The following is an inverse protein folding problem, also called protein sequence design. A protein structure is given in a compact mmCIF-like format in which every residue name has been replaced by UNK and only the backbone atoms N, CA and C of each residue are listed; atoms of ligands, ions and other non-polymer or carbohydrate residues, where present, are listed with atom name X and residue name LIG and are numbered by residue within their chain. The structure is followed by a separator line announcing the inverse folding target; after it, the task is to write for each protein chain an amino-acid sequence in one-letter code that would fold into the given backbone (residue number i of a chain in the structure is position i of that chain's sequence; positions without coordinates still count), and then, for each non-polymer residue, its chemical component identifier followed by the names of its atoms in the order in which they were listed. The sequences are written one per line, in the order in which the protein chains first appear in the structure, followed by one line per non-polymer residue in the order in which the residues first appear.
data_IF_989667887223
#
_entry.id   IF_989667887223
#
_cell.length_a   1.000
_cell.length_b   1.000
_cell.length_c   1.000
_cell.angle_alpha   90.00
_cell.angle_beta   90.00
_cell.angle_gamma   90.00
#
_symmetry.space_group_name_H-M   'P 1'
#
loop_
_entity.id
_entity.type
_entity.pdbx_description
1 polymer ?
#
# COMPACT_ATOMS: atom_id res chain seq x y z
N UNK A 1 13.54 10.42 -9.69
CA UNK A 1 12.37 9.16 -9.27
C UNK A 1 11.18 9.82 -9.74
N UNK A 2 10.03 8.42 -10.58
CA UNK A 2 8.86 9.13 -11.11
C UNK A 2 7.69 9.67 -9.99
N UNK A 3 7.25 10.38 -9.90
CA UNK A 3 6.24 11.08 -9.39
C UNK A 3 5.31 9.61 -8.65
N UNK A 4 5.06 9.15 -7.75
CA UNK A 4 3.94 8.31 -7.14
C UNK A 4 2.80 9.30 -7.62
N UNK A 5 1.57 8.43 -8.38
CA UNK A 5 0.24 8.82 -8.34
C UNK A 5 -0.29 9.00 -6.93
N UNK A 6 -0.98 10.39 -6.61
CA UNK A 6 -1.03 10.56 -5.47
C UNK A 6 -2.32 10.67 -5.73
N UNK A 7 -3.56 9.73 -5.26
CA UNK A 7 -4.79 8.88 -5.58
C UNK A 7 -5.62 9.60 -4.21
N UNK A 8 -4.81 10.37 -3.17
CA UNK A 8 -5.47 11.21 -2.19
C UNK A 8 -5.82 12.62 -2.44
N UNK A 9 -5.30 12.94 -3.64
CA UNK A 9 -5.30 14.30 -4.61
C UNK A 9 -6.09 14.47 -5.63
N UNK A 10 -6.68 13.52 -6.35
CA UNK A 10 -7.48 12.90 -7.47
C UNK A 10 -9.16 13.65 -7.00
N UNK A 11 -9.51 14.69 -7.68
CA UNK A 11 -11.05 15.11 -7.66
C UNK A 11 -11.90 14.10 -8.30
N UNK A 12 -11.43 13.91 -9.55
CA UNK A 12 -13.26 13.17 -10.65
C UNK A 12 -12.24 12.12 -10.80
N UNK A 13 -12.45 11.14 -12.05
CA UNK A 13 -12.22 9.72 -12.78
C UNK A 13 -12.85 10.07 -14.24
N UNK A 14 -11.90 9.88 -15.24
CA UNK A 14 -11.67 9.80 -16.50
C UNK A 14 -11.89 8.53 -17.41
N UNK A 15 -13.02 7.70 -17.48
CA UNK A 15 -12.53 6.63 -18.35
C UNK A 15 -12.83 6.65 -19.40
N UNK A 16 -12.19 5.74 -20.23
CA UNK A 16 -12.06 5.28 -21.48
C UNK A 16 -13.52 4.35 -21.42
N UNK A 17 -14.13 3.81 -22.69
CA UNK A 17 -14.79 2.93 -22.48
C UNK A 17 -14.86 1.28 -23.13
N UNK A 18 -14.45 1.49 -24.39
CA UNK A 18 -14.77 0.02 -25.26
C UNK A 18 -12.87 -0.55 -24.38
N UNK A 19 -13.32 -1.95 -23.91
CA UNK A 19 -11.65 -2.50 -23.27
C UNK A 19 -11.58 -2.18 -21.84
N UNK A 20 -11.98 -1.14 -22.05
CA UNK A 20 -11.80 -0.18 -20.33
C UNK A 20 -12.78 -0.26 -19.27
N UNK A 21 -14.58 -0.04 -19.54
CA UNK A 21 -15.73 0.29 -18.53
C UNK A 21 -16.21 -0.99 -19.24
N UNK A 22 -16.37 -1.05 -20.70
CA UNK A 22 -17.48 -2.25 -21.54
C UNK A 22 -16.55 -2.87 -22.22
N UNK A 23 -16.71 -4.51 -21.85
CA UNK A 23 -16.28 -5.32 -22.70
C UNK A 23 -16.70 -5.34 -23.86
N UNK A 24 -16.32 -5.24 -24.97
CA UNK A 24 -16.88 -5.27 -26.72
C UNK A 24 -16.10 -6.52 -27.26
N UNK A 25 -14.97 -6.93 -26.70
CA UNK A 25 -14.06 -7.61 -27.91
C UNK A 25 -14.74 -8.58 -28.49
N UNK A 26 -15.89 -9.38 -27.84
CA UNK A 26 -16.55 -10.29 -28.56
C UNK A 26 -17.38 -10.07 -29.67
N UNK A 27 -18.16 -8.83 -29.61
CA UNK A 27 -18.96 -7.94 -30.61
C UNK A 27 -18.24 -7.74 -31.95
N UNK A 28 -16.80 -6.78 -31.44
CA UNK A 28 -16.28 -6.42 -32.27
C UNK A 28 -15.78 -7.58 -33.84
N UNK A 29 -15.23 -8.80 -32.26
CA UNK A 29 -14.54 -10.05 -33.39
C UNK A 29 -15.43 -10.64 -34.44
N UNK A 30 -16.82 -11.11 -33.95
CA UNK A 30 -17.52 -11.11 -34.93
C UNK A 30 -17.98 -10.10 -35.94
N UNK A 31 -18.52 -8.87 -35.78
CA UNK A 31 -18.24 -7.96 -36.76
C UNK A 31 -17.70 -8.42 -37.72
N UNK A 32 -16.02 -8.07 -36.96
CA UNK A 32 -15.19 -8.23 -38.13
C UNK A 32 -15.32 -9.90 -39.08
N UNK A 33 -15.60 -10.72 -38.46
CA UNK A 33 -15.67 -12.08 -39.39
C UNK A 33 -16.97 -12.17 -39.99
N UNK A 34 -17.59 -11.47 -39.78
CA UNK A 34 -19.12 -11.18 -40.74
C UNK A 34 -18.92 -10.05 -41.88
N UNK A 35 -17.71 -9.03 -41.50
CA UNK A 35 -17.45 -8.37 -42.51
C UNK A 35 -16.36 -9.29 -43.23
N UNK A 36 -15.87 -9.75 -42.93
CA UNK A 36 -14.48 -10.43 -43.65
C UNK A 36 -14.96 -11.48 -44.47
N UNK A 37 -16.22 -12.44 -44.68
CA UNK A 37 -17.31 -13.16 -45.50
C UNK A 37 -17.98 -11.96 -46.09
N UNK A 38 -17.93 -11.00 -46.01
CA UNK A 38 -18.76 -9.79 -47.04
C UNK A 38 -17.94 -10.02 -48.05
N UNK A 39 -16.51 -9.14 -47.42
CA UNK A 39 -15.55 -9.19 -48.37
C UNK A 39 -14.79 -9.99 -48.80
N UNK A 40 -14.93 -10.97 -48.73
CA UNK A 40 -14.10 -12.49 -48.97
C UNK A 40 -12.75 -12.54 -48.80
N UNK A 41 -12.46 -12.08 -47.85
CA UNK A 41 -11.04 -12.00 -46.31
C UNK A 41 -11.56 -13.18 -45.71
N UNK A 42 -10.52 -13.73 -45.20
CA UNK A 42 -9.97 -14.54 -44.48
C UNK A 42 -10.43 -14.17 -42.85
N UNK A 43 -11.40 -15.13 -41.91
CA UNK A 43 -11.78 -13.89 -41.15
C UNK A 43 -10.62 -14.05 -40.02
N UNK A 44 -9.79 -15.08 -39.72
CA UNK A 44 -8.47 -15.14 -38.93
C UNK A 44 -7.96 -13.78 -39.40
N UNK A 45 -7.43 -13.85 -40.49
CA UNK A 45 -6.26 -12.91 -41.34
C UNK A 45 -6.77 -11.30 -40.47
N UNK A 46 -8.18 -11.39 -40.75
CA UNK A 46 -8.86 -10.01 -40.40
C UNK A 46 -8.34 -9.53 -38.83
N UNK A 47 -8.66 -10.72 -38.15
CA UNK A 47 -8.93 -10.58 -36.50
C UNK A 47 -7.25 -10.15 -36.38
N UNK A 48 -6.27 -10.92 -36.82
CA UNK A 48 -4.91 -10.67 -36.44
C UNK A 48 -4.56 -9.22 -36.35
N UNK A 49 -4.56 -8.90 -37.27
CA UNK A 49 -4.38 -7.28 -37.07
C UNK A 49 -5.53 -6.29 -37.54
N UNK A 50 -6.96 -6.50 -36.95
CA UNK A 50 -8.31 -5.75 -36.61
C UNK A 50 -8.06 -4.95 -35.10
N UNK A 51 -7.54 -5.70 -34.10
CA UNK A 51 -7.75 -5.59 -32.33
C UNK A 51 -6.95 -4.09 -32.77
N UNK A 52 -7.46 -3.24 -31.49
CA UNK A 52 -6.35 -2.31 -31.70
C UNK A 52 -6.01 -1.55 -32.93
N UNK A 53 -6.81 -1.44 -33.79
CA UNK A 53 -6.50 -0.61 -35.32
C UNK A 53 -7.70 0.10 -35.63
N UNK A 54 -7.76 1.36 -36.28
CA UNK A 54 -8.93 1.87 -36.77
C UNK A 54 -9.34 1.13 -37.93
N UNK A 55 -10.40 0.64 -37.71
CA UNK A 55 -11.18 0.04 -39.30
C UNK A 55 -10.66 0.84 -40.17
N UNK A 56 -10.43 1.43 -41.13
CA UNK A 56 -10.54 2.22 -42.19
C UNK A 56 -8.43 1.51 -42.17
N UNK A 57 -7.51 1.66 -41.22
CA UNK A 57 -6.10 1.45 -41.25
C UNK A 57 -6.18 -0.05 -41.35
N UNK A 58 -7.08 -1.20 -40.66
CA UNK A 58 -7.48 -2.63 -41.31
C UNK A 58 -7.84 -2.56 -42.75
N UNK A 59 -8.97 -1.93 -43.35
CA UNK A 59 -9.44 -2.18 -44.51
C UNK A 59 -8.47 -2.11 -45.47
N UNK A 60 -7.32 -0.24 -45.31
CA UNK A 60 -6.29 -0.30 -46.29
C UNK A 60 -5.39 -1.42 -46.56
N UNK A 61 -5.04 -2.25 -44.92
CA UNK A 61 -4.31 -3.34 -44.83
C UNK A 61 -4.27 -4.70 -46.11
N UNK A 62 -5.66 -4.74 -45.44
CA UNK A 62 -5.91 -6.02 -46.46
C UNK A 62 -6.21 -5.29 -47.66
N UNK A 63 -6.42 -4.37 -48.38
CA UNK A 63 -6.86 -3.95 -49.38
C UNK A 63 -6.19 -2.52 -50.00
N UNK A 64 -4.74 -3.01 -50.42
CA UNK A 64 -3.88 -1.69 -50.38
C UNK A 64 -4.04 -0.81 -51.71
N UNK A 65 -4.93 -1.55 -52.97
CA UNK A 65 -5.35 -0.76 -53.79
C UNK A 65 -6.76 -0.29 -53.96
N UNK A 66 -7.27 -0.21 -52.88
CA UNK A 66 -8.53 0.50 -52.63
C UNK A 66 -8.49 2.72 -52.82
N UNK A 67 -9.01 2.66 -53.49
CA UNK A 67 -8.88 4.25 -53.08
C UNK A 67 -9.81 4.64 -52.09
N UNK A 68 -9.12 6.21 -51.39
CA UNK A 68 -10.09 6.41 -50.30
C UNK A 68 -11.67 6.46 -50.05
N UNK A 69 -12.64 6.52 -50.82
CA UNK A 69 -13.79 6.14 -51.13
C UNK A 69 -14.33 4.78 -50.49
N UNK A 70 -13.74 3.89 -51.58
CA UNK A 70 -14.11 2.49 -51.33
C UNK A 70 -13.36 2.36 -49.57
N UNK A 71 -12.29 2.43 -49.47
CA UNK A 71 -11.59 2.29 -47.91
C UNK A 71 -12.69 2.75 -46.75
N UNK A 72 -13.28 4.19 -46.93
CA UNK A 72 -14.06 5.07 -46.25
C UNK A 72 -15.41 3.72 -46.17
N UNK A 73 -15.97 3.58 -47.45
CA UNK A 73 -17.21 2.88 -47.68
C UNK A 73 -17.33 1.20 -46.44
N UNK A 74 -15.79 1.14 -47.11
CA UNK A 74 -15.98 -0.57 -46.16
C UNK A 74 -15.45 -0.21 -44.88
N UNK A 75 -14.81 0.73 -44.40
CA UNK A 75 -14.65 1.02 -42.68
C UNK A 75 -16.27 1.33 -41.97
N UNK A 76 -16.96 2.12 -42.82
CA UNK A 76 -18.05 2.12 -42.47
C UNK A 76 -19.31 1.05 -42.45
N UNK A 77 -19.17 -0.38 -43.15
CA UNK A 77 -20.10 -1.31 -43.37
C UNK A 77 -19.53 -2.25 -42.02
N UNK A 78 -18.11 -1.63 -41.80
CA UNK A 78 -17.97 -2.85 -40.23
C UNK A 78 -18.25 -2.08 -39.30
N UNK A 79 -18.38 -0.34 -38.43
CA UNK A 79 -18.79 -0.28 -38.36
C UNK A 79 -20.59 -0.24 -38.29
N UNK A 80 -21.24 -0.06 -39.22
CA UNK A 80 -22.54 -0.82 -39.38
C UNK A 80 -22.64 -1.91 -38.65
N UNK A 81 -21.73 -3.14 -38.85
CA UNK A 81 -22.29 -4.51 -38.60
C UNK A 81 -21.51 -4.39 -36.90
N UNK A 82 -21.32 -3.09 -36.51
CA UNK A 82 -21.26 -3.32 -34.51
C UNK A 82 -21.88 -2.36 -34.29
N UNK A 83 -23.34 -1.90 -34.49
CA UNK A 83 -24.28 -0.94 -34.28
C UNK A 83 -25.44 -2.52 -34.24
N UNK A 84 -25.64 -3.52 -35.44
CA UNK A 84 -26.67 -4.26 -35.66
C UNK A 84 -26.08 -5.35 -34.62
N UNK A 85 -25.25 -5.42 -34.25
CA UNK A 85 -24.97 -7.30 -33.09
C UNK A 85 -24.13 -6.19 -32.04
N UNK A 86 -24.78 -6.30 -30.77
CA UNK A 86 -24.57 -6.03 -29.34
C UNK A 86 -24.49 -7.19 -28.69
N UNK A 87 -25.00 -8.31 -29.03
CA UNK A 87 -24.84 -9.31 -28.14
C UNK A 87 -23.32 -9.49 -27.72
N UNK A 88 -23.65 -9.90 -25.69
CA UNK A 88 -22.31 -10.45 -25.09
C UNK A 88 -21.73 -9.08 -24.97
N UNK A 89 -21.82 -7.65 -25.40
CA UNK A 89 -21.13 -6.60 -25.02
C UNK A 89 -21.71 -6.51 -23.34
N UNK A 90 -21.17 -6.40 -22.44
CA UNK A 90 -21.70 -6.46 -20.65
C UNK A 90 -20.21 -5.50 -20.50
N UNK A 91 -20.73 -4.84 -19.49
CA UNK A 91 -19.67 -4.85 -18.47
C UNK A 91 -18.31 -5.23 -17.83
N UNK A 92 -17.17 -4.05 -18.16
CA UNK A 92 -15.70 -5.05 -17.67
C UNK A 92 -15.75 -5.85 -16.44
N UNK A 93 -14.68 -6.27 -16.22
CA UNK A 93 -14.58 -6.75 -14.80
C UNK A 93 -14.32 -5.75 -13.81
N UNK A 94 -15.33 -5.55 -12.82
CA UNK A 94 -14.69 -4.62 -11.92
C UNK A 94 -15.63 -2.97 -12.09
N UNK A 95 -16.00 -3.24 -13.38
CA UNK A 95 -16.88 -1.72 -13.61
C UNK A 95 -17.90 -1.26 -12.49
N UNK A 96 -18.78 -2.32 -12.26
CA UNK A 96 -20.21 -1.75 -11.71
C UNK A 96 -19.36 -1.47 -10.13
N UNK A 97 -18.50 -2.40 -10.03
CA UNK A 97 -17.59 -2.05 -8.37
C UNK A 97 -17.00 -0.70 -8.12
N UNK A 98 -16.39 -0.55 -9.44
CA UNK A 98 -15.73 0.51 -9.80
C UNK A 98 -16.44 1.90 -9.68
N UNK A 99 -17.48 1.85 -10.42
CA UNK A 99 -18.73 3.14 -10.42
C UNK A 99 -19.42 3.33 -9.42
N UNK A 100 -19.96 2.19 -8.47
CA UNK A 100 -20.40 2.09 -7.21
C UNK A 100 -19.56 2.67 -5.65
N UNK A 101 -18.08 2.59 -5.93
CA UNK A 101 -17.20 2.99 -5.49
C UNK A 101 -17.05 4.67 -5.71
N UNK A 102 -16.79 4.85 -6.76
CA UNK A 102 -17.37 6.33 -7.12
C UNK A 102 -18.12 7.23 -6.72
N UNK A 103 -19.43 7.06 -6.53
CA UNK A 103 -21.06 6.77 -6.25
C UNK A 103 -20.33 7.46 -4.38
N UNK A 104 -20.35 6.41 -4.21
CA UNK A 104 -19.68 6.44 -2.55
C UNK A 104 -18.96 7.34 -1.78
N UNK A 105 -17.76 8.12 -2.89
CA UNK A 105 -16.92 8.35 -2.87
C UNK A 105 -17.13 9.69 -3.06
N UNK A 106 -17.85 10.32 -3.32
CA UNK A 106 -18.99 11.72 -3.99
C UNK A 106 -17.47 12.13 -5.67
N UNK A 107 -16.98 10.94 -5.92
CA UNK A 107 -16.54 10.92 -6.49
C UNK A 107 -16.76 11.47 -8.58
N UNK A 108 -17.16 12.49 -8.76
CA UNK A 108 -17.23 13.17 -10.15
C UNK A 108 -16.40 12.45 -11.39
N UNK A 109 -17.30 11.54 -12.58
CA UNK A 109 -16.59 10.58 -13.42
C UNK A 109 -17.41 11.18 -15.02
N UNK A 110 -16.60 10.83 -15.68
CA UNK A 110 -17.05 10.51 -17.13
C UNK A 110 -16.64 9.37 -18.19
N UNK A 111 -17.45 9.55 -19.17
CA UNK A 111 -16.39 8.26 -20.37
C UNK A 111 -16.28 9.24 -21.16
N UNK A 112 -15.23 8.80 -21.37
CA UNK A 112 -14.54 9.33 -22.80
C UNK A 112 -13.95 8.53 -23.83
N UNK A 113 -14.40 8.68 -25.35
CA UNK A 113 -14.25 7.26 -26.26
C UNK A 113 -14.35 8.03 -27.66
N UNK A 114 -13.26 7.26 -28.44
CA UNK A 114 -13.30 7.45 -29.60
C UNK A 114 -14.62 6.97 -30.14
N UNK A 115 -15.69 6.52 -30.20
CA UNK A 115 -16.70 5.86 -30.92
C UNK A 115 -17.66 6.86 -30.92
N UNK A 116 -18.09 6.59 -31.76
CA UNK A 116 -19.72 7.74 -31.93
C UNK A 116 -20.27 8.04 -31.17
N UNK A 117 -21.41 8.99 -30.82
CA UNK A 117 -22.67 9.15 -30.09
C UNK A 117 -23.52 7.77 -29.74
N UNK A 118 -23.67 7.21 -31.18
CA UNK A 118 -24.51 6.20 -31.28
C UNK A 118 -24.16 4.93 -30.76
N UNK A 119 -23.05 4.57 -30.97
CA UNK A 119 -22.23 3.13 -30.74
C UNK A 119 -22.11 3.15 -29.03
N UNK A 120 -21.76 4.37 -28.89
CA UNK A 120 -21.58 4.64 -26.97
C UNK A 120 -22.81 4.48 -26.47
N UNK A 121 -23.62 5.28 -26.32
CA UNK A 121 -24.80 5.11 -26.04
C UNK A 121 -25.58 3.78 -25.65
N UNK A 122 -25.39 2.96 -26.64
CA UNK A 122 -25.55 1.26 -27.65
C UNK A 122 -25.04 0.57 -26.28
N UNK A 123 -23.76 0.50 -26.67
CA UNK A 123 -22.53 -0.39 -25.48
C UNK A 123 -22.79 -0.05 -24.00
N UNK A 124 -22.97 1.31 -23.91
CA UNK A 124 -22.95 1.65 -22.14
C UNK A 124 -24.81 1.10 -21.68
N UNK A 125 -25.12 1.32 -22.50
CA UNK A 125 -26.67 0.44 -22.53
C UNK A 125 -26.79 -0.56 -21.81
N UNK A 126 -25.97 -1.34 -23.07
CA UNK A 126 -25.81 -3.05 -23.03
C UNK A 126 -25.19 -3.39 -21.79
N UNK A 127 -24.37 -2.95 -21.47
CA UNK A 127 -23.49 -2.87 -19.94
C UNK A 127 -23.84 -2.47 -18.79
N UNK A 128 -25.39 -2.01 -18.65
CA UNK A 128 -26.43 -1.15 -18.17
C UNK A 128 -25.55 0.32 -17.03
N UNK A 129 -24.67 0.68 -18.20
CA UNK A 129 -24.14 1.99 -17.48
C UNK A 129 -24.31 3.44 -17.84
N UNK A 130 -25.05 4.00 -17.05
CA UNK A 130 -25.38 5.66 -17.45
C UNK A 130 -24.48 6.44 -17.13
N UNK A 131 -23.43 7.28 -17.72
CA UNK A 131 -22.88 7.85 -17.58
C UNK A 131 -22.76 9.71 -17.60
N UNK A 132 -22.62 10.19 -16.30
CA UNK A 132 -23.32 11.36 -15.89
C UNK A 132 -22.53 12.34 -16.80
N UNK A 133 -21.18 12.40 -17.21
CA UNK A 133 -20.96 12.39 -18.26
C UNK A 133 -20.23 12.21 -19.66
N UNK A 134 -20.51 12.11 -21.02
CA UNK A 134 -20.29 11.25 -22.20
C UNK A 134 -19.66 12.41 -23.31
N UNK A 135 -18.82 11.89 -22.99
CA UNK A 135 -17.95 12.49 -24.54
C UNK A 135 -17.52 11.59 -25.41
N UNK A 136 -17.75 12.08 -26.92
CA UNK A 136 -17.49 10.63 -27.98
C UNK A 136 -16.73 11.62 -28.77
N UNK A 137 -16.35 11.08 -30.24
CA UNK A 137 -15.74 11.71 -31.61
C UNK A 137 -16.70 12.32 -32.02
N UNK A 138 -17.82 12.79 -31.31
CA UNK A 138 -18.87 14.10 -32.13
C UNK A 138 -18.45 15.16 -31.58
N UNK A 139 -18.21 15.06 -30.09
CA UNK A 139 -18.18 16.32 -29.12
C UNK A 139 -16.80 16.84 -29.30
N UNK A 140 -15.82 16.29 -30.21
CA UNK A 140 -14.24 17.18 -30.37
C UNK A 140 -13.80 17.13 -31.49
N UNK A 141 -12.98 17.60 -32.17
CA UNK A 141 -12.24 18.18 -33.27
C UNK A 141 -10.91 17.58 -33.74
N UNK A 142 -10.47 16.68 -32.71
CA UNK A 142 -9.36 16.07 -32.76
C UNK A 142 -9.48 14.62 -31.95
N UNK A 143 -9.82 13.56 -32.30
CA UNK A 143 -9.56 11.97 -30.78
C UNK A 143 -8.43 11.87 -30.61
N UNK A 144 -8.35 11.05 -29.54
CA UNK A 144 -7.29 10.30 -29.27
C UNK A 144 -6.49 9.78 -30.35
N UNK A 145 -4.98 10.31 -29.76
CA UNK A 145 -4.04 10.88 -28.80
C UNK A 145 -4.28 12.15 -28.72
N UNK A 146 -5.11 13.18 -29.11
CA UNK A 146 -5.19 14.85 -29.22
C UNK A 146 -6.44 14.83 -27.56
N UNK A 147 -5.65 16.03 -26.62
CA UNK A 147 -6.10 15.85 -25.20
C UNK A 147 -7.58 16.30 -25.06
N UNK A 148 -8.08 16.91 -26.11
CA UNK A 148 -9.51 17.41 -26.44
C UNK A 148 -10.57 17.13 -25.81
N UNK A 149 -10.59 15.55 -25.98
CA UNK A 149 -12.13 15.01 -25.34
C UNK A 149 -11.43 15.16 -23.73
N UNK A 150 -10.69 14.74 -23.49
CA UNK A 150 -10.54 14.39 -21.61
C UNK A 150 -10.46 15.92 -20.79
N UNK A 151 -10.04 17.32 -21.51
CA UNK A 151 -9.54 18.60 -21.43
C UNK A 151 -11.22 18.68 -21.28
N UNK A 152 -12.34 18.77 -22.45
CA UNK A 152 -13.64 18.99 -22.26
C UNK A 152 -14.31 18.26 -21.55
N UNK A 153 -13.86 16.88 -21.08
CA UNK A 153 -15.05 16.22 -19.76
C UNK A 153 -14.58 16.69 -18.71
N UNK A 154 -13.05 17.16 -18.37
CA UNK A 154 -12.89 18.12 -16.90
C UNK A 154 -13.35 19.32 -16.56
N UNK A 155 -13.44 20.02 -17.77
CA UNK A 155 -14.35 21.63 -18.05
C UNK A 155 -15.53 21.09 -17.96
N UNK A 156 -16.63 20.11 -18.44
CA UNK A 156 -17.62 20.01 -18.20
C UNK A 156 -17.90 19.25 -16.45
N UNK A 157 -17.12 18.92 -16.14
CA UNK A 157 -17.16 18.04 -14.15
C UNK A 157 -16.88 19.61 -13.68
N UNK A 158 -16.11 20.67 -13.74
CA UNK A 158 -15.51 21.68 -13.46
C UNK A 158 -14.41 21.34 -12.46
N UNK A 159 -13.50 20.55 -13.23
CA UNK A 159 -12.50 19.98 -12.26
C UNK A 159 -11.03 20.36 -12.84
N UNK A 160 -10.16 20.53 -12.16
CA UNK A 160 -8.60 20.98 -13.13
C UNK A 160 -8.41 19.58 -13.74
N UNK A 161 -7.39 19.62 -14.66
CA UNK A 161 -6.78 18.71 -15.27
C UNK A 161 -6.05 17.79 -14.31
N UNK A 162 -5.11 18.26 -13.98
CA UNK A 162 -4.29 18.45 -12.58
C UNK A 162 -5.19 17.04 -11.67
N UNK A 163 -6.20 17.17 -10.90
CA UNK A 163 -6.88 16.57 -10.40
C UNK A 163 -7.50 15.63 -10.47
N UNK A 164 -7.95 15.09 -12.21
CA UNK A 164 -8.19 13.87 -12.47
C UNK A 164 -8.02 13.16 -13.17
N UNK A 165 -7.60 11.64 -12.90
CA UNK A 165 -7.15 10.29 -13.29
C UNK A 165 -8.18 10.02 -14.47
N UNK A 166 -7.21 9.86 -15.42
CA UNK A 166 -7.58 8.96 -16.62
C UNK A 166 -7.72 7.81 -16.38
N UNK A 167 -8.35 6.72 -16.75
CA UNK A 167 -8.24 5.20 -16.46
C UNK A 167 -8.60 4.41 -18.47
N UNK A 168 -7.31 4.14 -19.37
CA UNK A 168 -7.41 3.10 -19.94
C UNK A 168 -6.80 2.43 -21.03
N UNK A 169 -7.21 1.46 -21.72
CA UNK A 169 -6.73 0.23 -22.30
C UNK A 169 -5.82 0.25 -23.75
N UNK A 170 -5.56 1.41 -23.60
CA UNK A 170 -4.90 2.13 -24.87
C UNK A 170 -3.76 2.81 -25.35
N UNK A 171 -2.49 2.43 -25.94
CA UNK A 171 -2.06 3.62 -26.09
C UNK A 171 -2.35 4.99 -26.32
N UNK A 172 -2.62 5.28 -27.50
CA UNK A 172 -3.44 6.62 -27.87
C UNK A 172 -4.11 7.31 -26.90
N UNK A 173 -4.66 6.26 -25.95
CA UNK A 173 -5.70 7.17 -24.88
C UNK A 173 -4.71 7.56 -23.54
N UNK A 174 -3.78 6.41 -23.31
CA UNK A 174 -2.61 7.36 -22.34
C UNK A 174 -1.81 8.35 -22.71
N UNK A 175 -1.99 8.52 -23.84
CA UNK A 175 -0.87 9.49 -24.63
C UNK A 175 -1.80 10.57 -24.64
N UNK A 176 -3.05 10.80 -24.54
CA UNK A 176 -4.41 11.82 -24.48
C UNK A 176 -4.38 12.30 -23.36
N UNK A 177 -4.18 11.39 -21.83
CA UNK A 177 -4.65 11.70 -20.48
C UNK A 177 -3.28 12.21 -20.62
N UNK A 178 -2.12 11.96 -20.64
CA UNK A 178 -0.78 12.70 -20.46
C UNK A 178 -0.46 13.92 -20.93
N UNK A 179 -0.49 14.25 -22.30
CA UNK A 179 -0.84 15.64 -22.95
C UNK A 179 -1.86 16.61 -22.61
N UNK A 180 -2.88 15.93 -21.42
CA UNK A 180 -3.74 16.96 -20.87
C UNK A 180 -3.30 17.16 -19.81
N UNK A 181 -2.36 16.59 -19.25
CA UNK A 181 -2.03 17.06 -17.40
C UNK A 181 -2.31 16.25 -16.45
N UNK A 182 -3.00 15.10 -16.96
CA UNK A 182 -3.49 14.15 -16.30
C UNK A 182 -3.27 12.63 -16.22
N UNK A 183 -2.90 12.55 -14.40
CA UNK A 183 -1.87 10.77 -14.07
C UNK A 183 -3.06 10.29 -14.73
N UNK A 184 -2.29 8.91 -15.52
CA UNK A 184 -3.33 8.16 -16.43
C UNK A 184 -3.28 6.35 -15.60
N UNK A 185 -4.05 5.54 -15.43
CA UNK A 185 -3.86 4.58 -15.07
C UNK A 185 -4.04 3.50 -16.61
N UNK A 186 -3.33 2.34 -16.72
CA UNK A 186 -3.10 1.97 -17.84
C UNK A 186 -4.13 0.78 -17.03
N UNK A 187 -4.66 -0.45 -18.25
CA UNK A 187 -4.95 -1.43 -18.09
C UNK A 187 -4.60 -2.44 -18.83
N UNK A 188 -4.89 -3.72 -18.88
CA UNK A 188 -4.60 -4.73 -19.88
C UNK A 188 -3.16 -4.97 -20.30
N UNK A 189 -2.01 -4.64 -19.43
CA UNK A 189 -0.63 -4.72 -19.36
C UNK A 189 0.35 -3.37 -20.05
N UNK A 190 -0.34 -2.59 -20.20
CA UNK A 190 0.00 -1.56 -20.66
C UNK A 190 0.92 -0.78 -19.54
N UNK A 191 1.79 -0.04 -20.37
CA UNK A 191 2.61 0.97 -18.95
C UNK A 191 1.91 2.39 -18.51
N UNK A 192 1.34 2.77 -17.64
CA UNK A 192 0.66 4.04 -17.07
C UNK A 192 1.70 4.90 -16.54
N UNK A 193 0.96 5.31 -15.51
CA UNK A 193 1.63 6.62 -14.19
C UNK A 193 1.61 5.15 -13.37
N UNK A 194 0.57 4.72 -13.18
CA UNK A 194 -0.23 3.51 -12.69
C UNK A 194 -0.73 2.32 -13.43
N UNK A 195 -0.37 1.21 -13.45
CA UNK A 195 -0.18 -0.09 -14.13
C UNK A 195 -1.47 -0.97 -13.26
N UNK A 196 -2.83 -1.16 -13.87
CA UNK A 196 -3.37 -2.43 -13.37
C UNK A 196 -3.90 -3.54 -13.74
N UNK A 197 -3.96 -4.18 -12.63
CA UNK A 197 -4.73 -5.67 -13.75
C UNK A 197 -6.34 -5.28 -13.71
N UNK A 198 -7.05 -4.56 -13.54
CA UNK A 198 -8.31 -4.28 -13.90
C UNK A 198 -8.90 -3.04 -12.94
N UNK A 199 -9.87 -2.88 -12.73
CA UNK A 199 -10.95 -1.65 -12.57
C UNK A 199 -11.40 -2.30 -10.87
N UNK A 200 -11.20 -2.98 -10.40
CA UNK A 200 -11.77 -3.78 -8.74
C UNK A 200 -10.33 -3.36 -8.42
N UNK A 201 -9.39 -3.33 -8.84
CA UNK A 201 -8.36 -3.31 -8.20
C UNK A 201 -8.07 -1.44 -7.92
N UNK A 202 -8.51 -1.01 -8.66
CA UNK A 202 -8.43 0.67 -8.74
C UNK A 202 -9.69 1.05 -7.85
N UNK A 203 -10.99 0.55 -7.45
CA UNK A 203 -11.79 0.98 -6.87
C UNK A 203 -10.86 1.09 -5.12
N UNK A 204 -10.59 -0.57 -5.10
CA UNK A 204 -10.02 -0.58 -3.59
C UNK A 204 -9.00 0.33 -3.43
N UNK A 205 -8.11 1.24 -4.46
CA UNK A 205 -7.13 1.97 -4.14
C UNK A 205 -7.76 3.49 -4.08
N UNK A 206 -8.58 4.02 -4.44
CA UNK A 206 -9.16 5.09 -4.69
C UNK A 206 -9.99 5.21 -3.00
N UNK A 207 -10.59 4.03 -2.53
CA UNK A 207 -11.33 3.88 -1.31
C UNK A 207 -10.21 4.01 -0.04
N UNK A 208 -8.94 2.69 -0.58
CA UNK A 208 -7.93 3.03 0.77
C UNK A 208 -7.16 4.89 0.62
N UNK A 209 -7.06 5.49 -0.33
CA UNK A 209 -6.57 7.28 -0.25
C UNK A 209 -7.00 7.74 0.75
N UNK A 210 -8.51 7.60 0.29
CA UNK A 210 -9.73 8.90 0.88
C UNK A 210 -9.88 8.54 2.64
N UNK A 211 -9.50 6.99 3.00
CA UNK A 211 -9.87 6.85 4.15
C UNK A 211 -8.18 7.23 5.22
N UNK A 212 -8.56 8.26 5.75
CA UNK A 212 -7.02 9.02 6.34
C UNK A 212 -7.04 7.52 7.69
N UNK A 213 -5.78 7.21 7.83
CA UNK A 213 -5.80 6.27 8.88
C UNK A 213 -6.21 7.07 10.33
N UNK A 214 -6.44 6.56 11.13
CA UNK A 214 -6.61 6.94 12.59
C UNK A 214 -5.90 7.54 13.23
N UNK A 215 -5.00 6.66 13.56
CA UNK A 215 -3.16 7.11 13.99
C UNK A 215 -2.92 8.40 13.03
N UNK A 216 -2.95 9.14 12.17
CA UNK A 216 -2.10 10.18 11.72
C UNK A 216 -2.73 11.63 12.68
N UNK A 217 -4.30 11.48 12.87
CA UNK A 217 -4.68 12.76 13.89
C UNK A 217 -4.76 12.23 15.14
N UNK A 218 -4.72 11.23 15.43
CA UNK A 218 -5.06 10.98 17.01
C UNK A 218 -4.08 11.46 18.15
N UNK A 219 -4.66 11.65 19.08
CA UNK A 219 -3.49 12.21 20.59
C UNK A 219 -2.88 11.22 20.67
N UNK A 220 -1.46 11.50 21.18
CA UNK A 220 -1.14 9.93 21.84
C UNK A 220 -0.47 10.92 23.34
N UNK A 221 -0.63 9.57 24.40
CA UNK A 221 -0.31 10.84 25.82
C UNK A 221 0.78 9.65 26.79
N UNK A 222 1.94 9.71 26.26
CA UNK A 222 2.99 8.59 27.61
C UNK A 222 2.85 8.87 28.79
N UNK A 223 2.68 7.67 29.50
CA UNK A 223 3.03 7.56 30.92
C UNK A 223 3.79 7.09 31.01
N UNK A 224 4.49 7.42 31.88
CA UNK A 224 5.83 7.08 32.64
C UNK A 224 5.50 6.28 34.18
N UNK A 225 4.85 4.70 34.04
CA UNK A 225 4.03 4.36 35.12
C UNK A 225 4.14 4.70 36.10
N UNK A 226 5.89 4.50 36.96
CA UNK A 226 6.47 5.00 38.51
C UNK A 226 5.94 5.99 39.31
N UNK A 227 5.85 7.22 38.25
CA UNK A 227 5.70 8.35 38.82
C UNK A 227 3.70 9.18 38.66
N UNK A 228 3.37 8.46 37.56
CA UNK A 228 2.16 8.78 37.16
C UNK A 228 1.00 8.88 38.02
N UNK A 229 0.35 7.83 38.94
CA UNK A 229 -0.42 7.68 39.27
C UNK A 229 -0.45 6.71 40.40
N UNK A 230 -0.18 6.55 41.69
CA UNK A 230 0.18 5.73 42.53
C UNK A 230 -1.26 4.90 43.42
N UNK A 231 -1.97 4.03 43.27
CA UNK A 231 -2.94 3.43 44.07
C UNK A 231 -3.05 2.29 45.16
N UNK A 232 -1.88 2.49 45.23
CA UNK A 232 -1.43 1.01 46.44
C UNK A 232 -0.99 2.75 47.86
N UNK A 233 -0.54 3.71 47.91
CA UNK A 233 0.35 4.34 48.57
C UNK A 233 1.10 4.00 48.80
N UNK A 234 2.44 3.23 47.84
CA UNK A 234 3.77 2.99 48.35
C UNK A 234 4.44 4.02 47.70
N UNK A 235 4.22 5.00 47.23
CA UNK A 235 4.75 5.85 46.30
C UNK A 235 5.47 5.41 44.86
N UNK A 236 5.12 4.57 44.71
CA UNK A 236 5.16 4.14 43.15
C UNK A 236 3.88 4.10 42.36
N UNK A 237 4.06 4.67 41.05
CA UNK A 237 2.94 4.82 40.31
C UNK A 237 2.21 3.09 39.51
N UNK A 238 1.24 2.58 39.39
CA UNK A 238 0.78 1.59 39.07
C UNK A 238 -0.64 1.54 37.49
N UNK A 239 -0.50 0.27 37.14
CA UNK A 239 -1.70 0.21 35.97
C UNK A 239 -2.61 0.76 36.77
N UNK A 240 -3.49 0.10 37.99
CA UNK A 240 -4.56 0.35 38.30
C UNK A 240 -4.87 2.13 38.54
N UNK A 241 -3.85 2.62 38.93
CA UNK A 241 -3.97 4.74 38.89
C UNK A 241 -3.50 5.09 37.61
N UNK A 242 -3.18 4.27 36.78
CA UNK A 242 -3.48 4.94 35.21
C UNK A 242 -5.18 4.90 34.66
N UNK A 243 -5.50 3.34 35.52
CA UNK A 243 -7.21 3.11 35.49
C UNK A 243 -7.64 4.16 36.15
N UNK A 244 -7.53 4.92 37.27
CA UNK A 244 -8.17 5.71 37.55
C UNK A 244 -8.42 6.81 37.02
N UNK A 245 -6.95 7.27 36.14
CA UNK A 245 -7.07 8.87 35.40
C UNK A 245 -7.33 8.80 34.17
N UNK A 246 -8.10 7.67 33.48
CA UNK A 246 -8.63 7.46 32.43
C UNK A 246 -9.39 8.53 32.13
N UNK A 247 -10.36 8.73 33.01
CA UNK A 247 -11.57 9.89 32.73
C UNK A 247 -10.78 11.46 32.23
N UNK A 248 -9.52 11.62 33.22
CA UNK A 248 -8.79 12.62 32.94
C UNK A 248 -8.00 12.43 31.49
N UNK A 249 -7.22 11.18 31.07
CA UNK A 249 -6.85 11.21 30.01
C UNK A 249 -8.13 11.87 28.61
N UNK A 250 -9.01 11.21 28.82
CA UNK A 250 -10.44 11.46 27.94
C UNK A 250 -10.65 12.72 27.63
N UNK A 251 -11.02 13.51 28.80
CA UNK A 251 -10.85 14.76 28.40
C UNK A 251 -10.01 15.65 28.17
N UNK A 252 -8.66 15.43 28.17
CA UNK A 252 -7.21 15.89 27.23
C UNK A 252 -8.02 15.20 25.60
N UNK A 253 -9.02 14.86 25.17
CA UNK A 253 -8.61 14.34 24.02
C UNK A 253 -7.67 12.76 23.71
N UNK A 254 -7.19 12.89 24.66
CA UNK A 254 -6.48 11.77 24.32
C UNK A 254 -6.81 10.07 23.35
N UNK A 255 -6.45 9.97 22.96
CA UNK A 255 -6.96 8.46 21.98
C UNK A 255 -5.82 7.15 21.97
N UNK A 256 -4.71 7.03 22.22
CA UNK A 256 -3.80 6.52 22.67
C UNK A 256 -3.23 6.57 24.03
N UNK A 257 -3.03 5.84 24.74
CA UNK A 257 -2.06 5.63 25.93
C UNK A 257 -1.00 4.81 25.75
N UNK A 258 0.29 5.78 25.61
CA UNK A 258 1.31 4.95 26.03
C UNK A 258 2.19 3.99 27.06
N UNK A 259 2.18 3.08 27.11
CA UNK A 259 2.88 2.85 28.56
C UNK A 259 4.10 2.54 28.77
N UNK A 260 5.50 3.26 29.48
CA UNK A 260 6.96 2.69 29.58
C UNK A 260 6.06 1.04 30.05
N UNK A 261 7.57 0.64 30.51
CA UNK A 261 7.80 -0.44 30.32
C UNK A 261 7.52 -1.37 31.64
N UNK A 262 6.14 -2.13 31.72
CA UNK A 262 5.72 -3.24 32.85
C UNK A 262 5.92 -4.30 32.81
N UNK A 263 7.15 -4.71 31.96
CA UNK A 263 7.08 -6.22 32.15
C UNK A 263 8.10 -6.56 33.49
N UNK A 264 8.46 -7.39 33.70
CA UNK A 264 8.64 -8.17 35.06
C UNK A 264 9.98 -8.11 34.85
N UNK A 265 10.65 -7.06 35.79
CA UNK A 265 11.74 -6.75 35.94
C UNK A 265 12.51 -6.47 37.51
N UNK A 266 13.64 -6.67 37.58
CA UNK A 266 13.94 -6.46 39.00
C UNK A 266 13.99 -4.53 39.75
N UNK A 267 13.79 -3.59 38.51
CA UNK A 267 13.36 -2.74 38.44
C UNK A 267 14.80 -1.55 38.71
N UNK A 268 16.02 -2.07 38.38
CA UNK A 268 17.40 -1.33 38.43
C UNK A 268 17.45 -0.41 37.97
N UNK A 269 16.45 -0.27 36.60
CA UNK A 269 16.14 0.65 35.46
C UNK A 269 14.88 1.37 35.17
N UNK A 270 14.15 1.04 36.25
CA UNK A 270 13.07 1.26 36.26
C UNK A 270 11.89 0.44 35.30
N UNK A 271 12.01 -0.56 35.13
CA UNK A 271 11.35 -1.60 33.95
C UNK A 271 12.00 -1.23 32.86
N UNK A 272 12.71 -1.44 32.53
CA UNK A 272 13.75 -1.20 31.12
C UNK A 272 14.64 -2.69 30.78
N UNK A 273 14.88 -3.21 32.24
CA UNK A 273 15.97 -4.43 32.76
C UNK A 273 14.69 -5.07 32.78
N UNK A 274 14.53 -5.94 31.41
CA UNK A 274 13.64 -6.66 31.41
C UNK A 274 13.84 -8.32 31.96
N UNK A 275 13.32 -8.78 32.36
CA UNK A 275 13.64 -10.70 33.14
C UNK A 275 12.52 -11.35 32.63
N UNK A 276 11.30 -11.13 32.13
CA UNK A 276 10.34 -11.86 32.10
C UNK A 276 9.77 -10.91 30.88
N UNK A 277 9.70 -10.63 29.51
CA UNK A 277 8.64 -10.03 28.15
C UNK A 277 7.10 -10.47 28.26
N UNK A 278 6.97 -11.60 29.22
CA UNK A 278 5.34 -12.47 28.84
C UNK A 278 4.99 -12.06 30.23
N UNK A 279 5.59 -11.43 31.19
CA UNK A 279 4.62 -11.46 32.61
C UNK A 279 4.89 -9.55 32.57
N UNK A 280 3.71 -9.11 32.92
CA UNK A 280 3.74 -8.04 33.96
C UNK A 280 4.17 -8.19 35.30
N UNK A 281 4.91 -7.20 35.64
CA UNK A 281 5.75 -7.20 37.26
C UNK A 281 4.10 -6.80 38.02
N UNK A 282 4.31 -7.84 38.92
CA UNK A 282 3.58 -7.76 40.73
C UNK A 282 3.29 -6.27 40.87
N UNK A 283 4.60 -5.53 40.80
CA UNK A 283 4.70 -3.97 41.28
C UNK A 283 3.85 -3.01 40.42
N UNK A 284 3.50 -3.60 39.83
CA UNK A 284 2.31 -3.09 38.93
C UNK A 284 0.80 -3.30 38.60
N UNK A 285 0.58 -4.18 39.62
CA UNK A 285 -0.75 -5.03 39.74
C UNK A 285 -0.49 -6.51 39.05
N UNK A 286 0.12 -6.86 38.03
CA UNK A 286 0.05 -7.68 37.06
C UNK A 286 -0.61 -8.03 36.22
N UNK A 287 -1.00 -9.10 35.30
CA UNK A 287 -1.76 -9.35 34.43
C UNK A 287 -2.94 -8.90 34.48
N UNK A 288 -3.77 -9.18 35.74
CA UNK A 288 -5.45 -8.46 36.25
C UNK A 288 -5.21 -6.94 36.03
N UNK A 289 -4.35 -6.23 36.11
CA UNK A 289 -4.12 -4.59 37.01
C UNK A 289 -4.04 -4.09 34.96
N UNK A 290 -3.24 -4.88 34.18
CA UNK A 290 -3.67 -4.65 32.94
C UNK A 290 -4.57 -5.27 31.86
N UNK A 291 -5.11 -6.22 31.90
CA UNK A 291 -6.40 -6.81 31.73
C UNK A 291 -7.49 -5.09 32.18
N UNK A 292 -7.81 -5.01 33.41
CA UNK A 292 -8.45 -3.88 33.89
C UNK A 292 -8.16 -2.94 33.01
N UNK A 293 -7.23 -2.08 32.57
CA UNK A 293 -7.16 -1.13 32.27
C UNK A 293 -7.43 -1.29 30.76
N UNK A 294 -6.83 -2.19 30.02
CA UNK A 294 -7.76 -2.53 28.76
C UNK A 294 -8.91 -2.22 28.61
N UNK A 295 -9.60 -2.80 29.22
CA UNK A 295 -10.93 -3.26 29.49
C UNK A 295 -11.59 -1.64 29.07
N UNK A 296 -11.20 -0.60 30.01
CA UNK A 296 -11.22 0.21 30.71
C UNK A 296 -11.22 1.38 29.38
N UNK A 297 -9.58 1.25 28.97
CA UNK A 297 -9.78 2.23 27.74
C UNK A 297 -10.10 1.97 26.50
N UNK A 298 -10.24 0.56 26.70
CA UNK A 298 -11.14 0.67 25.01
C UNK A 298 -12.39 0.50 25.07
N UNK A 299 -13.71 0.59 26.46
CA UNK A 299 -14.57 1.08 26.61
C UNK A 299 -15.12 2.50 26.06
N UNK A 300 -13.88 3.52 26.55
CA UNK A 300 -13.62 4.50 25.93
C UNK A 300 -13.46 4.88 24.89
N UNK A 301 -13.03 4.13 23.79
CA UNK A 301 -12.36 4.13 22.15
C UNK A 301 -10.63 4.41 22.14
N UNK A 302 -9.73 4.09 23.36
CA UNK A 302 -8.99 4.29 23.45
C UNK A 302 -8.25 3.55 23.05
N UNK A 303 -6.92 3.63 22.67
CA UNK A 303 -6.15 1.75 22.31
C UNK A 303 -5.16 2.58 23.28
N UNK A 304 -4.32 1.58 23.71
CA UNK A 304 -3.01 1.33 24.67
C UNK A 304 -2.07 0.58 23.78
N UNK A 305 -0.67 1.28 23.77
CA UNK A 305 0.37 0.45 23.57
C UNK A 305 1.39 0.87 24.53
N UNK A 306 2.31 -0.58 24.62
CA UNK A 306 3.44 0.20 25.39
C UNK A 306 4.78 -0.46 24.89
N UNK A 307 5.94 0.13 25.55
CA UNK A 307 7.17 -0.28 25.22
C UNK A 307 7.75 -1.45 25.03
N UNK A 308 7.69 -2.06 23.98
CA UNK A 308 8.54 -3.30 24.09
C UNK A 308 10.10 -3.11 23.32
N UNK A 309 10.78 -4.00 25.08
CA UNK A 309 12.39 -3.27 25.25
C UNK A 309 12.93 -4.81 24.25
N UNK A 310 13.24 -5.15 23.32
CA UNK A 310 13.70 -5.99 22.44
C UNK A 310 15.21 -5.76 22.05
N UNK A 311 16.43 -5.00 22.18
CA UNK A 311 17.41 -4.72 22.26
C UNK A 311 18.10 -5.67 23.17
N UNK A 312 17.49 -5.20 24.42
CA UNK A 312 18.85 -5.65 25.15
C UNK A 312 17.42 -6.66 26.89
N UNK A 313 18.12 -7.12 28.04
CA UNK A 313 18.04 -7.87 28.80
C UNK A 313 18.39 -7.57 29.78
N UNK A 314 17.50 -8.23 31.12
CA UNK A 314 18.11 -8.02 32.40
C UNK A 314 18.97 -9.18 32.60
N UNK A 315 20.27 -9.31 33.47
CA UNK A 315 20.69 -10.10 34.32
C UNK A 315 20.16 -10.90 34.83
N UNK A 316 18.92 -11.13 35.28
CA UNK A 316 18.17 -12.03 35.46
C UNK A 316 17.42 -12.90 34.12
N UNK A 317 17.49 -12.12 33.52
CA UNK A 317 16.55 -13.02 32.37
C UNK A 317 17.26 -14.19 31.79
N UNK A 318 16.78 -15.28 31.76
CA UNK A 318 16.84 -17.15 31.76
C UNK A 318 18.33 -16.90 30.34
N UNK A 319 17.64 -16.57 29.87
CA UNK A 319 19.14 -15.88 28.16
C UNK A 319 20.01 -15.92 29.11
N UNK A 320 21.04 -14.31 29.58
CA UNK A 320 21.59 -13.92 30.42
C UNK A 320 22.16 -15.00 30.92
N UNK A 321 21.36 -15.67 31.62
CA UNK A 321 21.78 -16.80 32.86
C UNK A 321 22.74 -18.21 32.27
N UNK A 322 21.81 -18.36 31.28
CA UNK A 322 22.34 -19.59 30.23
C UNK A 322 23.43 -19.10 29.65
N UNK A 323 23.79 -17.67 29.14
CA UNK A 323 24.82 -17.60 28.48
C UNK A 323 25.73 -17.13 29.41
N UNK A 324 25.61 -16.74 30.22
CA UNK A 324 26.74 -16.45 31.63
C UNK A 324 27.36 -17.39 32.05
N UNK A 325 26.50 -18.92 32.06
CA UNK A 325 26.90 -19.96 32.92
C UNK A 325 27.69 -20.67 31.55
N UNK A 326 27.88 -20.86 30.78
CA UNK A 326 28.62 -21.51 29.56
C UNK A 326 28.89 -20.77 28.61
N UNK A 327 29.90 -20.89 28.27
CA UNK A 327 31.08 -20.48 26.83
C UNK A 327 30.29 -20.95 25.29
N UNK A 328 29.40 -22.16 25.46
CA UNK A 328 28.69 -22.68 24.10
C UNK A 328 27.18 -22.62 24.56
N UNK A 329 27.12 -22.05 25.21
CA UNK A 329 25.44 -21.94 25.59
C UNK A 329 25.20 -21.66 23.95
N UNK A 330 23.71 -21.50 23.80
CA UNK A 330 22.98 -21.28 22.55
C UNK A 330 22.80 -19.87 21.87
N UNK A 331 22.66 -19.09 23.73
CA UNK A 331 22.46 -17.82 23.98
C UNK A 331 23.37 -17.19 24.10
N UNK A 332 24.60 -17.69 24.29
CA UNK A 332 25.86 -16.93 24.54
C UNK A 332 26.15 -15.91 23.21
N UNK A 333 26.03 -15.84 22.07
CA UNK A 333 26.10 -14.72 21.35
C UNK A 333 25.00 -13.90 21.28
N UNK A 334 24.24 -14.11 21.74
CA UNK A 334 23.16 -12.85 21.94
C UNK A 334 23.80 -11.44 23.00
N UNK A 335 25.13 -11.87 23.57
CA UNK A 335 25.71 -10.56 24.54
C UNK A 335 26.65 -10.43 24.29
N UNK A 336 27.44 -9.27 24.67
CA UNK A 336 28.56 -9.08 24.19
C UNK A 336 29.97 -9.35 25.30
N UNK A 337 30.68 -10.48 25.19
CA UNK A 337 31.95 -10.98 25.74
C UNK A 337 33.46 -10.52 25.29
N UNK A 338 34.21 -9.84 26.19
CA UNK A 338 35.51 -9.80 25.95
C UNK A 338 36.28 -9.92 27.00
N UNK A 339 37.29 -10.55 26.72
CA UNK A 339 38.66 -11.04 27.60
C UNK A 339 39.32 -9.36 28.31
N UNK A 340 39.37 -9.57 29.80
CA UNK A 340 39.77 -8.57 30.10
C UNK A 340 41.28 -8.16 29.43
N UNK A 341 41.60 -6.70 29.55
CA UNK A 341 43.17 -6.44 29.17
C UNK A 341 43.94 -6.89 30.04
N UNK A 342 45.44 -7.01 29.17
CA UNK A 342 46.47 -7.87 29.60
C UNK A 342 46.95 -7.22 30.98
N UNK A 343 46.41 -6.40 31.40
CA UNK A 343 46.41 -5.35 33.16
C UNK A 343 45.64 -6.07 34.13
N UNK A 344 44.88 -7.20 33.20
CA UNK A 344 43.64 -6.92 34.25
C UNK A 344 42.64 -6.47 34.21
N UNK A 345 42.40 -5.29 33.48
CA UNK A 345 41.75 -4.07 33.47
C UNK A 345 40.74 -4.30 32.29
N UNK A 346 39.69 -3.74 32.15
CA UNK A 346 38.17 -3.73 31.54
C UNK A 346 38.75 -3.80 29.70
N UNK A 347 38.14 -4.34 29.19
CA UNK A 347 39.43 -4.66 27.62
C UNK A 347 39.28 -3.18 26.80
N UNK A 348 38.69 -2.38 27.07
CA UNK A 348 39.18 -0.79 27.32
C UNK A 348 38.08 0.24 27.63
N UNK A 349 38.50 1.30 27.72
CA UNK A 349 37.43 2.23 28.34
C UNK A 349 36.58 3.19 27.70
N UNK A 350 35.24 2.24 27.56
CA UNK A 350 34.62 2.02 27.74
C UNK A 350 33.51 2.86 28.36
N UNK A 351 32.81 3.90 28.45
CA UNK A 351 31.66 4.13 29.23
C UNK A 351 30.10 3.80 28.98
N UNK A 352 29.44 3.44 29.76
CA UNK A 352 27.94 3.32 29.82
C UNK A 352 27.28 4.48 29.65
N UNK A 353 25.99 4.55 28.43
CA UNK A 353 25.54 5.67 28.38
C UNK A 353 24.97 6.40 29.57
N UNK A 354 24.39 5.32 30.35
CA UNK A 354 23.51 5.48 31.75
C UNK A 354 24.51 5.34 33.09
N UNK A 355 25.97 5.98 33.04
CA UNK A 355 27.15 6.34 34.14
C UNK A 355 27.50 4.85 34.28
N UNK A 356 28.36 4.81 34.84
CA UNK A 356 29.86 3.50 34.94
C UNK A 356 30.38 2.94 33.70
N UNK A 357 31.20 1.93 34.20
CA UNK A 357 31.89 1.14 33.17
C UNK A 357 31.10 0.20 32.68
N UNK A 358 31.56 0.16 31.39
CA UNK A 358 30.71 -0.35 30.22
C UNK A 358 30.61 -2.00 30.33
N UNK A 359 32.02 -2.14 31.10
CA UNK A 359 32.38 -4.31 31.51
C UNK A 359 32.21 -4.12 32.87
N UNK A 360 31.51 -5.41 32.91
CA UNK A 360 31.05 -5.73 34.08
C UNK A 360 31.68 -7.08 34.24
N UNK A 361 32.58 -7.98 35.25
CA UNK A 361 33.49 -9.28 35.05
C UNK A 361 32.31 -9.98 35.62
N UNK A 362 32.30 -11.08 34.96
CA UNK A 362 31.39 -11.96 34.78
C UNK A 362 32.15 -13.21 35.80
N UNK A 363 31.91 -13.41 37.17
CA UNK A 363 31.80 -14.21 38.22
C UNK A 363 31.87 -15.85 37.79
N UNK A 364 31.60 -16.48 36.65
CA UNK A 364 30.07 -17.43 36.62
C UNK A 364 31.34 -18.47 35.61
N UNK A 365 32.09 -17.68 34.39
CA UNK A 365 33.10 -18.21 33.64
C UNK A 365 34.45 -18.37 34.10
N UNK A 366 35.07 -19.60 34.53
CA UNK A 366 36.95 -19.74 34.95
C UNK A 366 37.43 -18.93 33.55
N UNK A 367 38.55 -18.50 33.63
CA UNK A 367 39.35 -18.29 32.64
C UNK A 367 39.54 -19.59 31.85
N UNK A 368 39.27 -19.21 30.37
CA UNK A 368 39.92 -19.90 29.23
C UNK A 368 41.17 -20.31 29.83
N UNK A 369 41.53 -21.78 30.18
CA UNK A 369 42.48 -22.30 30.02
C UNK A 369 43.42 -22.70 28.63
N UNK A 370 43.91 -22.08 28.37
CA UNK A 370 45.01 -21.56 27.21
C UNK A 370 44.78 -23.64 26.56
N UNK A 371 44.89 -24.06 25.36
CA UNK A 371 45.17 -25.30 24.51
C UNK A 371 43.66 -25.31 24.18
N UNK A 372 43.20 -24.83 22.88
CA UNK A 372 42.65 -26.21 21.99
C UNK A 372 42.70 -24.75 20.47
N UNK A 373 43.98 -25.38 19.81
CA UNK A 373 43.87 -25.34 18.52
C UNK A 373 42.77 -25.91 18.09
N UNK A 374 41.57 -25.76 17.35
CA UNK A 374 41.05 -26.19 16.53
C UNK A 374 40.91 -25.29 15.39
N UNK A 375 42.11 -26.04 13.93
CA UNK A 375 42.01 -25.65 13.02
C UNK A 375 40.61 -26.49 11.96
N UNK A 376 39.48 -25.49 11.53
CA UNK A 376 38.64 -25.63 10.83
C UNK A 376 38.98 -24.73 9.36
N UNK A 377 39.23 -25.66 8.21
CA UNK A 377 39.35 -25.29 7.21
C UNK A 377 38.17 -24.08 6.29
N UNK A 378 38.53 -23.10 5.81
CA UNK A 378 37.91 -22.95 4.55
C UNK A 378 36.17 -22.74 5.04
N UNK A 379 35.83 -21.05 4.31
CA UNK A 379 35.08 -20.34 3.47
C UNK A 379 33.14 -20.80 4.36
N UNK A 380 33.03 -19.59 5.23
CA UNK A 380 31.91 -18.99 5.03
C UNK A 380 31.92 -17.66 5.21
N UNK A 381 32.23 -16.56 3.93
CA UNK A 381 31.92 -15.36 4.46
C UNK A 381 30.60 -15.08 5.58
N UNK A 382 31.34 -13.84 6.50
CA UNK A 382 31.01 -13.00 7.32
C UNK A 382 29.92 -12.46 6.43
N UNK A 383 28.91 -11.82 7.26
CA UNK A 383 28.00 -11.03 6.77
C UNK A 383 28.68 -9.62 6.88
N UNK A 384 28.45 -8.46 6.56
CA UNK A 384 29.03 -7.30 7.03
C UNK A 384 28.87 -6.89 8.25
N UNK A 385 29.36 -6.42 9.21
CA UNK A 385 29.39 -6.15 10.87
C UNK A 385 28.07 -5.19 10.91
N UNK A 386 27.47 -5.53 11.38
CA UNK A 386 26.38 -4.70 12.30
C UNK A 386 27.08 -4.28 13.35
N UNK A 387 26.64 -2.59 12.68
CA UNK A 387 27.29 -1.35 13.10
C UNK A 387 26.78 -1.48 14.66
N UNK A 388 27.64 -1.03 15.83
CA UNK A 388 27.33 -1.06 16.88
C UNK A 388 27.52 0.73 16.64
N UNK A 389 26.69 1.45 16.21
CA UNK A 389 26.34 3.04 15.69
C UNK A 389 25.02 3.21 16.41
N UNK A 390 24.93 3.98 17.70
CA UNK A 390 24.79 5.25 18.51
C UNK A 390 25.54 5.32 19.25
N UNK A 391 26.18 6.58 18.82
CA UNK A 391 25.79 7.95 17.85
C UNK A 391 23.98 8.39 18.25
N UNK A 392 24.20 9.48 19.14
CA UNK A 392 23.76 10.86 18.76
C UNK A 392 25.17 11.34 18.92
#
# INVERSE_FOLDING_TARGET
MPRRTDLAAVEAVLLDMDGTLVDSDAAVERAWATWAEEYGVDPGAVLAIAHGSPAARTVRRLFPGLDDEAVRAAAQRQHALQYEDLADVTAAPGAHLLLATLDRLDLPWAVVTSADGRLAKARLHAAGIDPPVLLTIDDVRAGKPDPEGYLEAARRLRIAPSACLVVEDSEPGLAAGRAAGMPAVALRGLDGDLSLSGLGRLAQLLERSRVRPWWRDAVGYQVYLPSFADSTGDGWGDLAGVSGRLNHLERLGVEVVWLSPFFRSPMRDHGYDVADHRAVDPSFGGQAALDGLLAQAHRRGMRVIGDLVVNHTSDLHPWFVAASSSRTDPYRDYYIWRDPAPDGGPPNTWLSHFGGPAWTASASTPPATSSRTRTCGTTRRCPPAASCRHAE
#
